data_IF_575276957130
#
_entry.id   IF_575276957130
#
_cell.length_a   1.000
_cell.length_b   1.000
_cell.length_c   1.000
_cell.angle_alpha   90.00
_cell.angle_beta   90.00
_cell.angle_gamma   90.00
#
_symmetry.space_group_name_H-M   'P 1'
#
loop_
_entity.id
_entity.type
_entity.pdbx_description
1 polymer ?
#
# COMPACT_ATOMS: atom_id res chain seq x y z
N UNK A 1 -10.53 -29.24 1.61
CA UNK A 1 -10.68 -27.90 2.44
C UNK A 1 -10.86 -26.28 1.28
N UNK A 2 -11.84 -25.60 1.70
CA UNK A 2 -12.02 -24.54 0.94
C UNK A 2 -11.37 -22.97 1.58
N UNK A 3 -10.93 -22.18 0.47
CA UNK A 3 -10.41 -21.49 0.19
C UNK A 3 -11.46 -20.30 0.58
N UNK A 4 -10.83 -19.04 1.15
CA UNK A 4 -11.65 -17.75 1.36
C UNK A 4 -10.61 -16.34 0.14
N UNK A 5 -11.50 -16.07 -0.84
CA UNK A 5 -10.78 -14.84 -1.58
C UNK A 5 -11.51 -13.65 -0.97
N UNK A 6 -10.76 -12.86 -0.15
CA UNK A 6 -11.15 -11.53 0.13
C UNK A 6 -10.30 -10.59 -0.74
N UNK A 7 -10.80 -9.42 -0.87
CA UNK A 7 -10.46 -8.34 -1.86
C UNK A 7 -10.96 -6.99 -1.22
N UNK A 8 -10.21 -5.96 -0.43
CA UNK A 8 -10.76 -5.31 -0.11
C UNK A 8 -9.83 -3.97 -0.58
N UNK A 9 -10.82 -3.39 -1.25
CA UNK A 9 -10.59 -1.85 -1.92
C UNK A 9 -10.99 -0.72 -1.14
N UNK A 10 -9.99 0.32 -0.69
CA UNK A 10 -9.87 1.36 0.29
C UNK A 10 -9.39 2.87 -0.40
N UNK A 11 -10.63 3.99 -0.56
CA UNK A 11 -10.13 5.16 -1.28
C UNK A 11 -10.67 5.95 -0.04
N UNK A 12 -9.78 7.13 0.00
CA UNK A 12 -10.02 7.86 1.26
C UNK A 12 -8.62 8.90 0.58
N UNK A 13 -9.34 9.91 1.31
CA UNK A 13 -8.49 11.06 1.53
C UNK A 13 -7.53 11.03 2.99
N UNK A 14 -6.20 11.79 3.09
CA UNK A 14 -4.99 11.26 3.98
C UNK A 14 -4.35 13.09 4.63
N UNK A 15 -4.95 13.54 5.46
CA UNK A 15 -4.47 14.77 5.60
C UNK A 15 -2.23 14.69 5.67
N UNK A 16 -1.75 13.38 6.29
CA UNK A 16 -0.43 13.25 6.65
C UNK A 16 -0.25 12.20 5.64
N UNK A 17 0.29 12.35 4.46
CA UNK A 17 0.10 10.94 3.71
C UNK A 17 1.85 11.25 3.58
N UNK A 18 2.06 9.59 3.18
CA UNK A 18 3.30 9.25 2.77
C UNK A 18 4.12 9.49 1.96
N UNK A 19 4.95 10.26 1.78
CA UNK A 19 5.33 11.12 1.01
C UNK A 19 7.10 10.38 0.36
N UNK A 20 7.16 9.61 1.55
CA UNK A 20 8.80 9.33 0.84
C UNK A 20 8.46 7.75 0.79
N UNK A 21 9.61 7.07 -0.35
CA UNK A 21 9.56 5.69 -0.76
C UNK A 21 9.73 4.63 0.81
N UNK A 22 10.95 5.17 1.64
CA UNK A 22 11.19 4.95 3.03
C UNK A 22 9.88 4.92 3.86
N UNK A 23 9.04 5.71 4.00
CA UNK A 23 8.13 6.17 4.80
C UNK A 23 6.88 4.68 4.79
N UNK A 24 6.94 4.34 2.93
CA UNK A 24 6.11 3.51 2.66
C UNK A 24 6.49 1.90 2.75
N UNK A 25 7.74 1.78 2.83
CA UNK A 25 7.84 0.86 2.99
C UNK A 25 7.94 -0.09 4.57
N UNK A 26 8.21 1.31 5.51
CA UNK A 26 8.31 0.59 7.11
C UNK A 26 6.92 0.96 7.09
N UNK A 27 5.48 1.71 6.48
CA UNK A 27 4.60 1.03 6.60
C UNK A 27 4.13 -0.06 6.32
N UNK A 28 4.09 -0.58 5.11
CA UNK A 28 3.95 -1.94 4.72
C UNK A 28 4.14 -2.78 5.87
N UNK A 29 5.88 -2.69 5.54
CA UNK A 29 6.43 -3.75 7.13
C UNK A 29 5.85 -3.56 8.18
N UNK A 30 5.27 -2.46 8.53
CA UNK A 30 4.81 -2.59 10.12
C UNK A 30 2.93 -3.22 10.18
N UNK A 31 2.40 -2.86 8.90
CA UNK A 31 1.09 -3.50 8.95
C UNK A 31 1.21 -4.88 8.62
N UNK A 32 1.89 -5.73 7.76
CA UNK A 32 2.61 -7.06 7.45
C UNK A 32 2.27 -7.54 9.30
N UNK A 33 3.33 -7.28 9.75
CA UNK A 33 3.79 -7.75 11.16
C UNK A 33 2.59 -7.21 11.87
N UNK A 34 1.83 -6.39 12.30
CA UNK A 34 0.24 -6.08 12.94
C UNK A 34 -0.82 -7.56 12.45
N UNK A 35 -0.44 -7.61 11.40
CA UNK A 35 -1.59 -8.61 10.83
C UNK A 35 -0.84 -9.92 11.21
N UNK A 36 0.45 -10.17 11.60
CA UNK A 36 1.00 -11.57 11.75
C UNK A 36 0.94 -12.53 10.69
N UNK A 37 1.43 -11.90 9.82
CA UNK A 37 1.28 -12.19 8.02
C UNK A 37 3.37 -12.47 7.91
N UNK A 38 3.47 -13.20 6.68
CA UNK A 38 5.09 -13.11 6.48
C UNK A 38 5.69 -12.22 5.54
N UNK A 39 6.22 -11.35 4.88
CA UNK A 39 6.88 -11.22 3.78
C UNK A 39 7.25 -12.24 2.75
N UNK A 40 7.07 -12.57 2.01
CA UNK A 40 7.50 -13.00 0.49
C UNK A 40 8.48 -12.14 -0.32
N UNK A 41 8.04 -11.01 -0.95
CA UNK A 41 8.70 -10.26 -1.72
C UNK A 41 8.45 -8.61 -1.36
N UNK A 42 9.36 -8.15 -1.23
CA UNK A 42 9.50 -6.61 -0.85
C UNK A 42 9.59 -6.32 0.65
N UNK A 43 8.51 -5.21 1.02
CA UNK A 43 8.07 -4.52 0.21
C UNK A 43 8.80 -3.56 -0.67
N UNK A 44 8.22 -3.42 -2.02
CA UNK A 44 9.14 -2.28 -2.82
C UNK A 44 7.87 -0.52 -2.94
N UNK A 45 8.77 0.82 -2.86
CA UNK A 45 8.25 1.64 -3.35
C UNK A 45 8.59 2.27 -4.21
N UNK A 46 7.95 3.22 -5.02
CA UNK A 46 8.74 3.90 -5.76
C UNK A 46 7.50 5.47 -5.76
N UNK A 47 8.19 6.87 -5.89
CA UNK A 47 7.98 8.08 -6.18
C UNK A 47 7.36 7.92 -7.39
N UNK A 48 6.52 8.28 -7.93
CA UNK A 48 5.90 8.71 -8.95
C UNK A 48 5.84 10.58 -9.40
N UNK A 49 6.90 10.72 -10.26
CA UNK A 49 6.91 12.80 -10.53
C UNK A 49 6.18 13.04 -11.86
N UNK A 50 5.39 12.42 -11.98
CA UNK A 50 4.84 12.95 -12.99
C UNK A 50 3.23 13.46 -13.09
N UNK A 51 2.96 14.63 -13.57
CA UNK A 51 2.06 15.31 -13.81
C UNK A 51 0.36 14.31 -13.62
N UNK A 52 -0.35 15.01 -13.05
CA UNK A 52 -1.85 14.24 -12.86
C UNK A 52 -1.59 12.96 -11.72
N UNK A 53 -0.17 12.43 -11.75
CA UNK A 53 0.24 11.29 -10.82
C UNK A 53 1.32 11.21 -10.04
N UNK A 54 1.31 12.33 -9.27
CA UNK A 54 2.43 12.66 -8.53
C UNK A 54 2.20 11.95 -6.74
N UNK A 55 3.08 11.13 -6.22
CA UNK A 55 2.89 10.23 -5.09
C UNK A 55 3.62 8.52 -5.17
N UNK A 56 3.14 8.18 -4.14
CA UNK A 56 4.19 6.93 -3.80
C UNK A 56 2.93 5.91 -4.55
N UNK A 57 3.87 4.80 -5.28
CA UNK A 57 3.10 3.94 -5.17
C UNK A 57 4.27 2.45 -4.43
N UNK A 58 3.54 1.56 -3.98
CA UNK A 58 3.84 0.81 -3.01
C UNK A 58 3.52 -0.85 -2.83
N UNK A 59 4.18 -1.70 -2.55
CA UNK A 59 3.25 -2.72 -2.70
C UNK A 59 4.25 -4.07 -1.82
N UNK A 60 3.58 -4.96 -1.41
CA UNK A 60 4.77 -6.00 -0.69
C UNK A 60 3.46 -7.11 -1.04
N UNK A 61 4.37 -8.63 -1.24
CA UNK A 61 3.67 -9.79 -1.11
C UNK A 61 3.84 -10.29 -0.23
N UNK A 62 2.57 -11.07 0.42
CA UNK A 62 2.57 -11.89 1.24
C UNK A 62 2.17 -13.73 0.94
N UNK A 63 2.63 -14.36 2.39
CA UNK A 63 2.25 -16.09 1.90
C UNK A 63 0.87 -15.33 1.44
N UNK A 64 0.48 -15.77 -0.11
CA UNK A 64 -0.93 -16.24 -0.83
C UNK A 64 -2.07 -14.66 -1.08
N UNK A 65 -1.08 -13.40 -0.20
CA UNK A 65 -1.71 -12.20 -0.40
C UNK A 65 -0.79 -11.32 -0.62
N UNK A 66 -1.60 -10.12 -1.30
CA UNK A 66 -0.71 -8.78 -1.13
C UNK A 66 -1.18 -8.10 -1.10
N UNK A 67 -0.67 -6.76 -0.53
CA UNK A 67 -0.81 -5.47 -0.11
C UNK A 67 -0.52 -4.26 -0.82
N UNK A 68 -1.02 -4.05 -1.60
CA UNK A 68 -0.35 -2.37 -2.77
C UNK A 68 -1.13 -0.88 -2.02
N UNK A 69 -0.43 0.15 -1.92
CA UNK A 69 -1.47 1.33 -2.31
C UNK A 69 -1.17 2.36 -3.10
N UNK A 70 -1.66 3.42 -3.16
CA UNK A 70 -1.05 4.13 -4.31
C UNK A 70 -1.96 5.90 -3.73
N UNK A 71 -0.71 6.99 -3.91
CA UNK A 71 -0.92 7.92 -3.15
C UNK A 71 -0.81 8.92 -4.37
N UNK A 72 -2.09 9.93 -3.70
CA UNK A 72 -2.11 11.31 -4.98
C UNK A 72 -1.85 12.52 -4.13
N UNK A 73 -0.27 12.84 -4.11
CA UNK A 73 -0.06 14.35 -3.30
C UNK A 73 -0.06 15.36 -3.67
N UNK A 74 -0.78 15.57 -5.30
CA UNK A 74 -0.80 16.83 -5.79
C UNK A 74 -1.73 17.49 -5.39
N UNK A 75 -2.92 16.70 -4.38
CA UNK A 75 -4.11 17.48 -4.19
C UNK A 75 -3.87 17.52 -2.67
N UNK A 76 -4.73 18.18 -1.64
CA UNK A 76 -4.80 18.34 -0.51
C UNK A 76 -6.19 18.62 -0.25
N UNK A 77 -6.70 17.40 0.84
CA UNK A 77 -5.78 16.31 1.01
C UNK A 77 -5.52 15.09 0.50
N UNK A 78 -4.06 14.80 0.51
CA UNK A 78 -3.85 13.70 -0.34
C UNK A 78 -4.48 12.37 -0.86
N UNK A 79 -4.68 12.37 -1.88
CA UNK A 79 -6.16 10.78 -2.19
C UNK A 79 -5.31 9.65 -1.83
N UNK A 80 -5.44 8.50 -1.33
CA UNK A 80 -5.03 7.36 -0.84
C UNK A 80 -6.25 5.77 -1.83
N UNK A 81 -5.71 5.48 -2.28
CA UNK A 81 -5.99 4.26 -2.47
C UNK A 81 -5.15 2.59 -1.92
N UNK A 82 -5.86 2.02 -1.30
CA UNK A 82 -5.39 0.86 -1.02
C UNK A 82 -6.25 -0.41 -1.15
N UNK A 83 -5.58 -1.46 -1.26
CA UNK A 83 -5.33 -2.39 -1.98
C UNK A 83 -4.86 -3.96 -1.40
N UNK A 84 -5.96 -4.85 -1.26
CA UNK A 84 -5.52 -5.62 0.26
C UNK A 84 -6.32 -7.13 -0.58
N UNK A 85 -5.20 -7.88 -0.86
CA UNK A 85 -6.40 -9.24 -1.09
C UNK A 85 -5.27 -10.17 -0.32
N UNK A 86 -6.28 -11.09 0.28
CA UNK A 86 -5.86 -12.57 1.24
C UNK A 86 -6.72 -13.21 1.09
N UNK A 87 -6.17 -14.54 0.73
CA UNK A 87 -7.16 -16.13 0.79
C UNK A 87 -6.48 -17.10 1.83
#
# INVERSE_FOLDING_TARGET
MSLEHKHILINARVNNSLESTEDAVSFLKDLVERVGMKILMGPHATYVDAPGNRGVTAIVGIETSHIAFHVWDEVTPARLQFDLYTC
#
